data_IF_624075886447
#
_entry.id   IF_624075886447
#
_cell.length_a   1.000
_cell.length_b   1.000
_cell.length_c   1.000
_cell.angle_alpha   90.00
_cell.angle_beta   90.00
_cell.angle_gamma   90.00
#
_symmetry.space_group_name_H-M   'P 1'
#
loop_
_entity.id
_entity.type
_entity.pdbx_description
1 polymer ?
#
# COMPACT_ATOMS: atom_id res chain seq x y z
N UNK A 1 -9.32 -11.90 13.84
CA UNK A 1 -9.42 -10.94 13.37
C UNK A 1 -8.06 -10.94 12.01
N UNK A 2 -8.14 -10.68 11.04
CA UNK A 2 -6.83 -10.25 10.43
C UNK A 2 -5.73 -9.61 11.31
N UNK A 3 -4.18 -9.78 10.44
CA UNK A 3 -3.32 -9.05 11.36
C UNK A 3 -2.81 -7.83 11.10
N UNK A 4 -3.68 -7.16 10.18
CA UNK A 4 -3.67 -5.88 9.72
C UNK A 4 -4.69 -4.91 10.07
N UNK A 5 -5.96 -5.93 10.21
CA UNK A 5 -6.58 -4.67 11.13
C UNK A 5 -6.27 -3.51 11.28
N UNK A 6 -6.83 -2.98 11.39
CA UNK A 6 -7.09 -1.51 12.22
C UNK A 6 -5.45 -0.83 12.22
N UNK A 7 -4.82 -1.09 11.35
CA UNK A 7 -3.55 -0.82 11.47
C UNK A 7 -3.38 0.18 10.19
N UNK A 8 -2.82 1.40 10.27
CA UNK A 8 -2.34 2.38 9.20
C UNK A 8 -1.20 2.40 8.43
N UNK A 9 -1.23 2.30 6.90
CA UNK A 9 -0.09 2.01 6.29
C UNK A 9 0.12 3.19 5.04
N UNK A 10 1.24 3.50 5.10
CA UNK A 10 1.91 4.02 3.96
C UNK A 10 2.32 3.50 2.91
N UNK A 11 1.98 3.21 1.66
CA UNK A 11 2.70 2.72 0.93
C UNK A 11 3.99 3.60 -0.12
N UNK A 12 4.89 2.40 -0.40
CA UNK A 12 5.93 3.29 -1.15
C UNK A 12 5.82 2.66 -2.22
N UNK A 13 5.41 2.73 -3.50
CA UNK A 13 5.72 1.45 -4.63
C UNK A 13 6.55 2.30 -5.59
N UNK A 14 7.21 1.25 -6.32
CA UNK A 14 8.67 1.39 -7.34
C UNK A 14 8.18 1.24 -8.56
N UNK A 15 8.20 2.20 -9.72
CA UNK A 15 8.13 2.73 -10.86
C UNK A 15 8.52 1.10 -12.19
N UNK A 16 9.29 0.48 -11.83
CA UNK A 16 9.97 -0.86 -12.54
C UNK A 16 9.22 -1.97 -11.93
N UNK A 17 9.08 -1.86 -11.00
CA UNK A 17 8.82 -3.15 -9.59
C UNK A 17 6.78 -2.98 -9.60
N UNK A 18 6.53 -2.71 -8.24
CA UNK A 18 4.95 -2.78 -7.60
C UNK A 18 4.62 -1.22 -7.43
N UNK A 19 3.91 -0.77 -8.53
CA UNK A 19 3.30 0.53 -8.12
C UNK A 19 2.17 0.83 -7.09
N UNK A 20 1.82 1.63 -6.36
CA UNK A 20 1.37 1.94 -4.88
C UNK A 20 -0.07 1.73 -5.32
N UNK A 21 -0.61 2.25 -6.41
CA UNK A 21 -1.91 1.61 -6.58
C UNK A 21 -2.23 0.09 -6.45
N UNK A 22 -1.34 -0.93 -7.31
CA UNK A 22 -1.58 -1.85 -7.56
C UNK A 22 -1.17 -2.66 -5.49
N UNK A 23 -0.93 -2.18 -4.73
CA UNK A 23 -0.47 -2.10 -3.46
C UNK A 23 -1.52 -2.11 -2.44
N UNK A 24 -2.02 -0.59 -2.97
CA UNK A 24 -3.60 -0.55 -2.41
C UNK A 24 -4.53 -1.65 -3.13
N UNK A 25 -4.97 -2.06 -4.01
CA UNK A 25 -5.83 -2.83 -4.06
C UNK A 25 -5.65 -4.48 -3.53
N UNK A 26 -4.11 -4.42 -3.11
CA UNK A 26 -4.17 -6.05 -2.29
C UNK A 26 -4.40 -5.34 -1.05
N UNK A 27 -4.71 -4.63 -0.75
CA UNK A 27 -4.60 -4.01 1.15
C UNK A 27 -6.46 -3.41 1.31
N UNK A 28 -7.07 -4.05 0.15
CA UNK A 28 -8.23 -2.94 0.00
C UNK A 28 -9.11 -3.79 1.08
N UNK A 29 -9.22 -4.98 1.53
CA UNK A 29 -9.73 -5.54 2.11
C UNK A 29 -9.36 -6.73 3.25
N UNK A 30 -8.35 -6.27 3.98
CA UNK A 30 -7.11 -6.62 4.78
C UNK A 30 -7.73 -5.77 6.36
N UNK A 31 -8.74 -4.84 6.09
CA UNK A 31 -8.86 -3.93 7.50
C UNK A 31 -8.48 -3.10 7.56
N UNK A 32 -7.15 -2.77 6.90
CA UNK A 32 -6.18 -1.45 7.15
C UNK A 32 -6.52 -0.34 6.41
N UNK A 33 -6.12 0.64 6.97
CA UNK A 33 -6.60 1.96 6.89
C UNK A 33 -4.92 2.62 5.74
N UNK A 34 -5.00 2.99 4.55
CA UNK A 34 -4.21 3.35 3.72
C UNK A 34 -4.03 4.79 3.58
N UNK A 35 -2.89 5.61 4.37
CA UNK A 35 -3.04 6.74 5.25
C UNK A 35 -2.16 7.61 3.71
N UNK A 36 -1.27 6.81 2.81
CA UNK A 36 -0.64 7.76 1.68
C UNK A 36 -0.31 6.63 0.91
N UNK A 37 -0.29 6.84 -0.29
CA UNK A 37 -0.07 5.84 -1.29
C UNK A 37 1.02 6.44 -2.32
N UNK A 38 1.80 6.49 -2.75
CA UNK A 38 2.79 6.88 -3.98
C UNK A 38 3.53 5.88 -4.59
N UNK A 39 3.95 6.21 -5.50
CA UNK A 39 5.01 5.10 -7.05
C UNK A 39 6.34 6.40 -6.64
N UNK A 40 7.61 5.57 -6.50
CA UNK A 40 8.35 6.39 -6.77
C UNK A 40 9.34 6.01 -7.54
N UNK A 41 10.28 7.32 -8.52
CA UNK A 41 11.55 6.99 -9.09
C UNK A 41 12.55 6.51 -8.68
N UNK A 42 13.18 5.45 -7.59
CA UNK A 42 14.18 5.96 -7.11
C UNK A 42 15.55 5.26 -8.69
N UNK A 43 15.93 6.56 -8.67
CA UNK A 43 17.27 6.85 -9.49
C UNK A 43 18.85 7.39 -8.92
#
# INVERSE_FOLDING_TARGET
>A
MGKLTGKKLLLLGERDGVPGPAMADVFANSGAEILFSATECFV
#
